data_IF_012894537868
#
_entry.id   IF_012894537868
#
_cell.length_a   1.000
_cell.length_b   1.000
_cell.length_c   1.000
_cell.angle_alpha   90.00
_cell.angle_beta   90.00
_cell.angle_gamma   90.00
#
_symmetry.space_group_name_H-M   'P 1'
#
loop_
_entity.id
_entity.type
_entity.pdbx_description
1 polymer ?
#
# COMPACT_ATOMS: atom_id res chain seq x y z
N UNK A 1 2.21 -14.80 21.15
CA UNK A 1 2.13 -14.30 19.55
C UNK A 1 2.85 -12.88 19.30
N UNK A 2 2.98 -12.50 18.08
CA UNK A 2 3.43 -11.54 17.83
C UNK A 2 2.20 -10.56 17.69
N UNK A 3 0.81 -11.10 17.65
CA UNK A 3 -0.29 -10.82 17.41
C UNK A 3 -0.47 -10.13 18.64
N UNK A 4 0.22 -10.49 20.27
CA UNK A 4 -0.64 -10.19 21.07
C UNK A 4 -0.16 -8.96 20.88
N UNK A 5 1.75 -9.21 21.11
CA UNK A 5 1.93 -7.27 21.06
C UNK A 5 1.24 -6.67 20.73
N UNK A 6 0.47 -6.49 19.35
CA UNK A 6 -0.63 -5.72 18.64
C UNK A 6 -1.57 -5.23 19.41
N UNK A 7 -1.99 -6.89 19.66
CA UNK A 7 -3.43 -5.92 21.25
C UNK A 7 -3.16 -5.16 22.09
N UNK A 8 -1.56 -5.65 22.80
CA UNK A 8 -1.23 -4.59 24.12
C UNK A 8 -1.28 -3.41 23.61
N UNK A 9 -1.20 -3.30 22.74
CA UNK A 9 -0.76 -1.77 22.22
C UNK A 9 -2.38 -1.28 21.86
N UNK A 10 -3.51 -1.85 21.91
CA UNK A 10 -4.66 -1.43 21.55
C UNK A 10 -5.31 -0.10 22.70
N UNK A 11 -5.23 -0.51 24.02
CA UNK A 11 -5.59 0.70 24.69
C UNK A 11 -4.42 2.08 24.51
N UNK A 12 -3.50 1.25 24.58
CA UNK A 12 -2.20 2.62 24.54
C UNK A 12 -2.66 3.30 23.17
N UNK A 13 -2.83 2.96 21.96
CA UNK A 13 -2.86 3.53 20.49
C UNK A 13 -4.07 4.20 20.75
N UNK A 14 -5.37 4.47 21.30
CA UNK A 14 -5.78 5.00 21.51
C UNK A 14 -5.81 6.28 22.20
N UNK A 15 -5.01 6.05 22.76
CA UNK A 15 -4.36 7.49 23.60
C UNK A 15 -3.41 7.96 22.72
N UNK A 16 -2.60 7.48 22.59
CA UNK A 16 -1.76 8.02 21.93
C UNK A 16 -1.47 8.66 19.92
N UNK A 17 -2.61 7.90 19.89
CA UNK A 17 -3.14 8.25 18.54
C UNK A 17 -3.30 9.89 18.28
N UNK A 18 -3.69 10.49 19.26
CA UNK A 18 -3.46 11.85 19.05
C UNK A 18 -2.29 12.91 19.25
N UNK A 19 -1.45 12.03 19.54
CA UNK A 19 -0.22 12.32 19.74
C UNK A 19 0.48 12.39 18.38
N UNK A 20 0.22 10.96 18.13
CA UNK A 20 0.54 10.86 16.47
C UNK A 20 0.00 11.64 15.39
N UNK A 21 -1.40 11.94 15.23
CA UNK A 21 -1.58 12.69 14.49
C UNK A 21 -1.16 13.91 14.17
N UNK A 22 -0.34 14.68 15.61
CA UNK A 22 0.36 15.66 15.49
C UNK A 22 1.66 15.42 14.61
N UNK A 23 2.11 14.61 15.01
CA UNK A 23 3.81 14.09 14.72
C UNK A 23 3.59 13.81 13.13
N UNK A 24 2.31 13.22 12.25
CA UNK A 24 2.11 12.71 11.49
C UNK A 24 2.00 14.38 10.43
N UNK A 25 1.18 15.10 11.06
CA UNK A 25 1.23 16.49 10.17
C UNK A 25 2.84 17.19 10.20
N UNK A 26 3.16 16.64 10.78
CA UNK A 26 5.02 17.27 10.79
C UNK A 26 5.97 16.59 9.71
N UNK A 27 5.74 15.27 9.61
CA UNK A 27 6.36 14.79 8.64
C UNK A 27 6.33 15.22 7.28
N UNK A 28 7.05 14.95 6.58
CA UNK A 28 8.05 15.47 5.07
C UNK A 28 6.79 14.32 4.62
N UNK A 29 5.93 14.86 3.36
CA UNK A 29 5.52 14.52 2.71
C UNK A 29 6.23 12.94 1.92
N UNK A 30 5.33 11.64 1.82
CA UNK A 30 6.42 10.57 0.88
C UNK A 30 5.65 10.78 -0.44
N UNK A 31 6.24 10.53 -1.57
CA UNK A 31 6.35 11.15 -3.05
C UNK A 31 6.11 9.79 -3.29
N UNK A 32 4.92 9.37 -4.68
CA UNK A 32 5.19 8.21 -5.10
C UNK A 32 5.60 9.11 -6.32
N UNK A 33 7.08 8.19 -6.96
CA UNK A 33 7.60 8.87 -7.65
C UNK A 33 7.85 7.38 -8.81
N UNK A 34 6.69 6.56 -8.85
CA UNK A 34 6.57 5.74 -9.83
C UNK A 34 5.35 6.14 -10.91
N UNK A 35 5.17 4.84 -11.57
CA UNK A 35 3.90 5.03 -12.85
C UNK A 35 2.60 5.26 -11.99
N UNK A 36 1.65 5.50 -12.01
CA UNK A 36 0.45 6.10 -11.50
C UNK A 36 -0.07 4.53 -11.41
N UNK A 37 0.12 3.89 -13.19
CA UNK A 37 -0.11 2.91 -13.08
C UNK A 37 0.14 1.59 -11.99
N UNK A 38 1.34 1.74 -11.84
CA UNK A 38 2.18 0.81 -10.48
C UNK A 38 1.42 0.65 -9.45
N UNK A 39 1.14 2.17 -9.24
CA UNK A 39 0.42 2.04 -7.79
C UNK A 39 -1.22 1.85 -8.08
N UNK A 40 -1.67 1.68 -8.96
CA UNK A 40 -3.08 1.69 -8.94
C UNK A 40 -2.98 -0.19 -8.99
N UNK A 41 -2.06 -0.62 -9.70
CA UNK A 41 -1.79 -2.31 -9.84
C UNK A 41 -1.56 -2.77 -8.39
N UNK A 42 -1.11 -1.99 -7.56
CA UNK A 42 -0.78 -2.19 -5.83
C UNK A 42 -1.94 -2.05 -5.22
N UNK A 43 -2.53 -1.10 -5.67
CA UNK A 43 -3.59 -0.53 -5.11
C UNK A 43 -5.36 -1.83 -4.90
N UNK A 44 -4.95 -2.18 -6.31
CA UNK A 44 -6.08 -3.35 -6.58
C UNK A 44 -5.86 -4.60 -5.92
N UNK A 45 -4.65 -4.51 -5.74
CA UNK A 45 -3.98 -6.14 -5.38
C UNK A 45 -4.48 -5.91 -4.05
N UNK A 46 -4.00 -4.95 -3.16
CA UNK A 46 -4.49 -5.06 -2.27
C UNK A 46 -5.50 -5.09 -1.37
N UNK A 47 -6.58 -4.28 -2.24
CA UNK A 47 -7.94 -4.42 -2.51
C UNK A 47 -8.63 -6.31 -2.48
N UNK A 48 -8.30 -6.34 -3.56
CA UNK A 48 -8.45 -8.07 -3.82
C UNK A 48 -8.56 -9.02 -2.79
N UNK A 49 -6.70 -8.72 -2.20
CA UNK A 49 -6.39 -9.67 -0.98
C UNK A 49 -7.06 -9.10 0.35
N UNK A 50 -8.00 -8.31 0.33
CA UNK A 50 -8.88 -8.07 1.11
C UNK A 50 -8.03 -7.65 2.53
N UNK A 51 -7.03 -7.18 2.81
CA UNK A 51 -6.17 -6.99 3.60
C UNK A 51 -6.41 -5.28 4.57
N UNK A 52 -7.46 -4.70 3.78
CA UNK A 52 -8.20 -3.06 4.94
C UNK A 52 -9.40 -3.82 4.93
N UNK A 53 -9.45 -3.32 6.59
CA UNK A 53 -10.89 -3.64 7.25
C UNK A 53 -11.93 -5.03 6.64
N UNK A 54 -10.66 -5.92 7.08
CA UNK A 54 -11.40 -7.47 6.46
C UNK A 54 -12.05 -7.30 5.56
N UNK A 55 -11.59 -6.63 4.22
CA UNK A 55 -12.33 -6.93 3.00
C UNK A 55 -13.57 -6.06 3.00
N UNK A 56 -13.47 -5.26 3.54
CA UNK A 56 -14.87 -4.28 3.61
C UNK A 56 -14.58 -2.87 3.10
N UNK A 57 -13.66 -2.30 3.45
CA UNK A 57 -12.81 -0.94 2.41
C UNK A 57 -12.97 -1.15 1.16
N UNK A 58 -13.81 -0.01 0.84
CA UNK A 58 -13.62 0.23 -1.14
C UNK A 58 -13.15 1.03 -1.30
N UNK A 59 -12.62 0.81 -2.99
CA UNK A 59 -12.05 0.91 -3.59
C UNK A 59 -11.78 2.14 -3.54
N UNK A 60 -12.83 3.29 -3.25
CA UNK A 60 -12.54 4.48 -3.54
C UNK A 60 -11.77 4.83 -2.32
N UNK A 61 -11.87 4.26 -1.43
CA UNK A 61 -11.77 4.88 -0.08
C UNK A 61 -10.11 4.48 0.03
N UNK A 62 -9.60 3.37 -0.22
CA UNK A 62 -8.18 2.81 -0.09
C UNK A 62 -7.58 3.89 -1.27
N UNK A 63 -8.44 3.76 -2.39
CA UNK A 63 -7.21 4.50 -3.65
C UNK A 63 -6.92 6.27 -2.81
N UNK A 64 -8.06 6.59 -2.10
CA UNK A 64 -8.01 7.86 -1.75
C UNK A 64 -7.28 8.55 -0.39
N UNK A 65 -6.73 7.23 0.47
CA UNK A 65 -5.35 6.90 1.32
C UNK A 65 -4.38 7.22 0.84
N UNK A 66 -4.45 6.56 -0.57
CA UNK A 66 -2.83 6.42 -1.04
C UNK A 66 -2.63 7.65 -1.64
N UNK A 67 -3.49 8.43 -2.18
CA UNK A 67 -3.69 9.81 -2.62
C UNK A 67 -3.15 10.52 -1.81
N UNK A 68 -3.32 10.62 -0.63
CA UNK A 68 -2.74 11.35 0.70
C UNK A 68 -1.84 11.02 1.04
N UNK A 69 -1.50 9.92 1.39
CA UNK A 69 -0.57 9.58 2.01
C UNK A 69 1.01 9.63 0.79
N UNK A 70 0.95 9.30 -0.06
CA UNK A 70 1.77 9.43 -1.45
C UNK A 70 1.72 10.75 -1.92
N UNK A 71 0.61 11.64 -2.03
CA UNK A 71 0.82 13.14 -2.60
C UNK A 71 0.58 12.92 -3.86
N UNK A 72 -0.27 12.38 -4.28
CA UNK A 72 -0.31 11.92 -5.95
C UNK A 72 -1.57 11.57 -6.05
N UNK A 73 -1.55 12.36 -7.19
CA UNK A 73 -3.21 11.89 -7.93
C UNK A 73 -3.54 11.07 -9.06
N UNK A 74 -4.39 10.30 -8.53
CA UNK A 74 -4.71 8.91 -10.07
C UNK A 74 -5.45 9.30 -10.72
N UNK A 75 -6.66 10.05 -10.28
CA UNK A 75 -7.21 10.48 -11.63
C UNK A 75 -8.23 9.54 -11.93
N UNK A 76 -8.23 8.84 -12.83
CA UNK A 76 -9.38 7.91 -13.18
C UNK A 76 -9.21 6.70 -13.04
N UNK A 77 -8.73 5.81 -11.81
CA UNK A 77 -8.03 4.65 -11.90
C UNK A 77 -9.06 3.52 -12.18
N UNK A 78 -10.03 3.74 -12.32
CA UNK A 78 -11.19 2.75 -12.93
C UNK A 78 -11.01 2.29 -14.09
N UNK A 79 -10.18 3.56 -15.15
CA UNK A 79 -10.01 3.20 -16.32
C UNK A 79 -8.74 2.82 -16.60
N UNK A 80 -7.75 3.28 -15.33
CA UNK A 80 -6.16 2.48 -15.60
C UNK A 80 -6.41 0.89 -15.58
N UNK A 81 -7.46 0.77 -14.02
CA UNK A 81 -7.33 -0.90 -14.14
C UNK A 81 -7.55 -1.47 -15.09
N UNK A 82 -8.68 -1.10 -16.11
CA UNK A 82 -9.36 -1.79 -17.07
C UNK A 82 -8.30 -2.30 -18.19
N UNK A 83 -7.34 -0.67 -18.31
CA UNK A 83 -6.20 -1.10 -19.43
C UNK A 83 -4.82 -2.22 -18.77
N UNK A 84 -4.90 -2.38 -17.55
CA UNK A 84 -3.99 -3.66 -16.73
C UNK A 84 -4.92 -4.38 -17.28
N UNK A 85 -5.64 -4.91 -16.72
CA UNK A 85 -6.78 -5.61 -17.51
C UNK A 85 -6.45 -6.24 -18.66
N UNK A 86 -6.50 -5.35 -19.84
CA UNK A 86 -6.70 -5.88 -20.95
C UNK A 86 -5.40 -6.31 -21.23
N UNK A 87 -4.23 -5.74 -20.90
CA UNK A 87 -2.83 -6.72 -20.99
C UNK A 87 -2.48 -8.24 -21.42
N UNK A 88 -2.26 -8.45 -22.24
CA UNK A 88 -1.89 -9.78 -22.56
C UNK A 88 -0.55 -10.48 -21.70
N UNK A 89 0.35 -9.94 -21.66
CA UNK A 89 0.78 -9.94 -21.11
C UNK A 89 1.72 -8.72 -20.40
N UNK A 90 2.41 -9.37 -18.79
CA UNK A 90 3.06 -8.80 -17.83
C UNK A 90 1.76 -7.64 -17.54
N UNK A 91 0.66 -8.51 -16.63
CA UNK A 91 -0.30 -7.69 -16.37
C UNK A 91 -0.40 -7.07 -14.68
N UNK A 92 1.00 -8.10 -13.66
CA UNK A 92 0.83 -7.61 -13.13
C UNK A 92 2.75 -7.51 -12.97
N UNK A 93 3.35 -6.58 -13.69
CA UNK A 93 4.20 -6.07 -14.09
C UNK A 93 5.47 -5.60 -12.49
N UNK A 94 4.39 -4.86 -11.77
CA UNK A 94 4.83 -3.98 -10.94
C UNK A 94 5.49 -5.31 -9.78
N UNK A 95 3.88 -5.69 -9.65
CA UNK A 95 4.13 -6.81 -8.07
C UNK A 95 4.92 -7.43 -8.48
N UNK A 96 5.31 -7.69 -10.16
CA UNK A 96 6.39 -9.07 -9.84
C UNK A 96 7.52 -8.39 -9.67
N UNK A 97 7.74 -7.41 -9.92
CA UNK A 97 8.83 -6.36 -10.13
C UNK A 97 9.10 -6.41 -8.27
N UNK A 98 8.11 -5.88 -7.36
CA UNK A 98 8.24 -5.66 -5.89
C UNK A 98 8.77 -7.47 -5.45
N UNK A 99 8.25 -8.66 -6.17
CA UNK A 99 8.49 -9.82 -5.34
C UNK A 99 9.80 -9.88 -5.45
N UNK A 100 10.40 -10.17 -6.58
CA UNK A 100 11.59 -10.55 -7.36
C UNK A 100 12.90 -9.75 -6.37
N UNK A 101 12.51 -8.52 -6.21
CA UNK A 101 13.12 -7.32 -5.55
C UNK A 101 13.77 -7.57 -4.11
N UNK A 102 12.59 -8.43 -3.56
CA UNK A 102 12.60 -8.20 -1.90
C UNK A 102 13.28 -9.86 -2.18
N UNK A 103 12.77 -10.76 -3.06
CA UNK A 103 13.81 -11.91 -2.96
C UNK A 103 15.03 -12.06 -3.12
N UNK A 104 15.33 -11.05 -3.82
CA UNK A 104 16.93 -10.90 -3.91
C UNK A 104 17.70 -10.31 -3.11
N UNK A 105 17.02 -9.04 -2.38
CA UNK A 105 17.50 -9.00 -1.16
C UNK A 105 17.80 -9.58 0.06
N UNK A 106 16.76 -10.24 0.35
CA UNK A 106 16.90 -11.10 1.25
C UNK A 106 18.08 -12.79 0.72
N UNK A 107 17.81 -12.68 -0.12
CA UNK A 107 19.03 -14.02 -0.66
C UNK A 107 20.60 -13.26 -0.33
N UNK A 108 20.73 -12.08 -0.40
CA UNK A 108 21.68 -11.46 -0.44
C UNK A 108 22.12 -11.34 0.90
N UNK A 109 21.06 -11.24 1.93
CA UNK A 109 21.34 -10.95 3.43
C UNK A 109 21.58 -12.37 3.94
N UNK A 110 21.03 -13.33 3.61
CA UNK A 110 20.96 -15.01 3.81
C UNK A 110 22.28 -15.48 3.73
N UNK A 111 23.32 -14.63 2.82
CA UNK A 111 24.68 -15.52 2.44
C UNK A 111 25.82 -15.00 2.65
N UNK A 112 24.87 -13.70 3.92
CA UNK A 112 25.87 -13.08 4.99
C UNK A 112 25.78 -13.55 6.13
#
# INVERSE_FOLDING_TARGET
MANDLIQVYIEDQLYKNMEQEDRLTDLPKLNWTGSKASLIELIYALHYQAVFDNGNADIRLIAKYFESTFNVDLGNFYQTYLELRTRKMNRTKFLDALREELIRRMDEQDEK
#
